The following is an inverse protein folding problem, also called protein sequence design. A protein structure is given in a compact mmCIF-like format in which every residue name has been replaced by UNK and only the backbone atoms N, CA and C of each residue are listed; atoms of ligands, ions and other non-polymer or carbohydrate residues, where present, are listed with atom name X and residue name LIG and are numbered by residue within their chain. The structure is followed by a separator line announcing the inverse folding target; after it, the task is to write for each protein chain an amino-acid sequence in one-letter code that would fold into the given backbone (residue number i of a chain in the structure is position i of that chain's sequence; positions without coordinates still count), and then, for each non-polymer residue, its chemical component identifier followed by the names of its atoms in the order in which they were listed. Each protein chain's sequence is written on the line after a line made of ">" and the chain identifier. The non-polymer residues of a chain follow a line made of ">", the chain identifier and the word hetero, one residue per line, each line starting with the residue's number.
data_IF_157581463940
#
_entry.id   IF_157581463940
#
_cell.length_a   1.000
_cell.length_b   1.000
_cell.length_c   1.000
_cell.angle_alpha   90.00
_cell.angle_beta   90.00
_cell.angle_gamma   90.00
#
_symmetry.space_group_name_H-M   'P 1'
#
loop_
_entity.id
_entity.type
_entity.pdbx_description
1 polymer ?
#
# COMPACT_ATOMS: atom_id res chain seq x y z
N UNK A 1 17.79 -42.44 29.76
CA UNK A 1 16.75 -42.35 30.54
C UNK A 1 15.96 -41.76 30.12
N UNK A 2 14.87 -42.09 30.70
CA UNK A 2 13.26 -42.44 30.36
C UNK A 2 12.10 -42.34 31.32
N UNK A 3 11.70 -40.93 31.12
CA UNK A 3 10.91 -39.99 32.14
C UNK A 3 9.22 -40.93 32.24
N UNK A 4 9.07 -41.63 33.33
CA UNK A 4 7.77 -42.00 33.74
C UNK A 4 7.00 -41.27 34.45
N UNK A 5 6.69 -40.66 35.08
CA UNK A 5 6.66 -39.50 35.73
C UNK A 5 6.92 -37.94 36.33
N UNK A 6 6.17 -36.71 36.44
CA UNK A 6 6.31 -35.57 36.13
C UNK A 6 7.17 -35.40 37.60
N UNK A 7 7.99 -34.84 38.22
CA UNK A 7 8.62 -34.98 39.17
C UNK A 7 10.15 -34.21 39.51
N UNK A 8 10.48 -34.20 40.79
CA UNK A 8 12.08 -33.85 40.56
C UNK A 8 12.58 -34.89 40.85
N UNK A 9 13.80 -34.89 40.71
CA UNK A 9 14.95 -36.12 40.99
C UNK A 9 16.32 -36.24 41.05
N UNK A 10 16.86 -36.49 41.57
CA UNK A 10 18.42 -36.44 41.76
C UNK A 10 19.13 -37.66 40.89
N UNK A 11 20.20 -37.39 39.51
CA UNK A 11 21.30 -38.46 38.73
C UNK A 11 22.23 -38.03 39.71
N UNK A 12 22.52 -38.89 40.33
CA UNK A 12 23.82 -39.45 40.63
C UNK A 12 25.09 -40.01 39.80
N UNK A 13 25.75 -39.74 39.91
CA UNK A 13 27.20 -40.24 39.35
C UNK A 13 28.44 -40.30 39.77
N UNK A 14 29.06 -41.82 40.21
CA UNK A 14 30.04 -41.97 40.97
C UNK A 14 31.29 -42.48 40.09
N UNK A 15 32.25 -42.05 39.91
CA UNK A 15 34.07 -42.50 39.69
C UNK A 15 35.01 -42.59 40.46
N UNK A 16 35.38 -43.51 41.44
CA UNK A 16 35.95 -43.61 42.37
C UNK A 16 35.53 -42.85 43.81
N UNK A 17 35.97 -42.48 44.45
CA UNK A 17 36.00 -41.59 45.71
C UNK A 17 34.88 -39.58 45.43
N UNK A 18 35.01 -40.12 43.61
CA UNK A 18 33.97 -38.86 43.53
C UNK A 18 32.97 -38.87 42.97
N UNK A 19 31.84 -38.25 44.06
CA UNK A 19 30.65 -38.45 43.08
C UNK A 19 29.64 -37.13 42.55
N UNK A 20 29.53 -37.12 42.03
CA UNK A 20 28.38 -35.40 41.07
C UNK A 20 27.17 -36.14 40.98
N UNK A 21 26.43 -34.87 41.81
CA UNK A 21 24.61 -35.00 41.82
C UNK A 21 23.90 -34.10 40.84
N UNK A 22 23.54 -34.06 39.99
CA UNK A 22 22.97 -33.73 38.68
C UNK A 22 21.07 -33.53 39.30
N UNK A 23 20.54 -32.44 39.49
CA UNK A 23 18.96 -32.61 39.30
C UNK A 23 18.91 -32.02 38.34
N UNK A 24 17.33 -33.18 38.11
CA UNK A 24 16.61 -33.33 37.20
C UNK A 24 14.87 -32.75 36.94
N UNK A 25 14.30 -32.29 36.85
CA UNK A 25 13.14 -31.61 36.73
C UNK A 25 12.15 -32.47 35.83
N UNK A 26 11.46 -33.08 36.06
CA UNK A 26 10.75 -33.97 35.00
C UNK A 26 9.41 -33.06 34.47
N UNK A 27 9.26 -32.13 34.02
CA UNK A 27 7.86 -32.00 33.67
C UNK A 27 6.77 -32.11 33.30
N UNK A 28 5.54 -31.86 33.20
CA UNK A 28 3.96 -32.48 32.51
C UNK A 28 4.20 -31.36 32.00
N UNK A 29 3.27 -31.67 30.57
CA UNK A 29 3.66 -31.17 29.07
C UNK A 29 2.30 -30.45 28.52
N UNK A 30 1.24 -30.48 29.90
CA UNK A 30 0.05 -29.83 29.98
C UNK A 30 0.26 -28.25 29.80
N UNK A 31 -0.76 -27.95 29.24
CA UNK A 31 -1.10 -26.76 29.27
C UNK A 31 -1.78 -26.41 30.45
N UNK A 32 -1.57 -25.50 31.08
CA UNK A 32 -2.19 -25.05 32.84
C UNK A 32 -2.35 -23.36 32.46
N UNK A 33 -1.79 -22.27 32.37
CA UNK A 33 -1.94 -20.90 31.84
C UNK A 33 -1.86 -20.78 30.11
N UNK A 34 -2.28 -19.57 30.42
CA UNK A 34 -2.43 -19.27 28.58
C UNK A 34 -2.12 -17.53 28.92
N UNK A 35 -1.11 -16.98 28.25
CA UNK A 35 -1.17 -15.42 28.19
C UNK A 35 -0.73 -15.01 26.64
N UNK A 36 -1.49 -13.76 26.45
CA UNK A 36 -1.51 -12.99 25.16
C UNK A 36 -0.55 -11.66 25.24
N UNK A 37 0.20 -11.58 24.00
CA UNK A 37 0.78 -10.50 23.94
C UNK A 37 0.16 -9.12 24.24
N UNK A 38 1.36 -8.24 24.71
CA UNK A 38 0.62 -6.55 25.04
C UNK A 38 0.43 -6.34 23.47
N UNK A 39 -1.01 -6.11 23.29
CA UNK A 39 -1.93 -5.38 22.06
C UNK A 39 -2.36 -4.06 22.39
N UNK A 40 -1.78 -2.89 21.36
CA UNK A 40 -2.95 -1.58 21.55
C UNK A 40 -4.57 -1.95 21.32
N UNK A 41 -5.11 -1.17 22.33
CA UNK A 41 -6.81 -0.98 22.50
C UNK A 41 -7.38 -0.67 21.20
N UNK A 42 -6.67 0.09 20.48
CA UNK A 42 -6.97 0.94 19.68
C UNK A 42 -6.44 1.14 18.19
N UNK A 43 -7.11 0.07 17.37
CA UNK A 43 -6.28 0.38 15.70
C UNK A 43 -7.33 1.29 14.78
N UNK A 44 -6.52 1.12 13.71
CA UNK A 44 -6.99 2.22 12.55
C UNK A 44 -7.31 0.95 11.55
N UNK A 45 -8.23 1.64 10.65
CA UNK A 45 -9.09 0.51 9.71
C UNK A 45 -7.61 0.46 8.68
N UNK A 46 -7.15 -0.88 8.07
CA UNK A 46 -5.96 -1.00 7.37
C UNK A 46 -4.55 -1.15 8.74
N UNK A 47 -4.87 -0.94 9.44
CA UNK A 47 -3.56 -1.58 10.36
C UNK A 47 -3.69 -3.36 10.47
N UNK A 48 -2.40 -3.61 10.13
CA UNK A 48 -2.30 -5.43 10.08
C UNK A 48 -0.96 -5.64 11.21
N UNK A 49 -1.21 -6.43 12.64
CA UNK A 49 -0.33 -6.50 13.57
C UNK A 49 -0.89 -8.21 14.32
N UNK A 50 0.52 -8.88 14.47
CA UNK A 50 0.23 -10.02 14.86
C UNK A 50 0.25 -9.99 16.37
N UNK A 51 -0.81 -10.68 16.89
CA UNK A 51 -1.18 -11.56 18.07
C UNK A 51 -0.10 -12.72 18.20
N UNK A 52 0.27 -12.76 19.42
CA UNK A 52 1.38 -14.00 19.91
C UNK A 52 0.80 -14.26 21.43
N UNK A 53 1.06 -15.90 21.27
CA UNK A 53 0.21 -16.46 22.61
C UNK A 53 1.26 -17.42 23.21
N UNK A 54 1.48 -17.42 24.41
CA UNK A 54 2.72 -17.56 25.59
C UNK A 54 1.65 -19.27 26.29
N UNK A 55 1.93 -19.92 26.04
CA UNK A 55 1.11 -21.40 26.84
C UNK A 55 2.14 -21.96 27.74
N UNK A 56 1.46 -21.76 29.22
CA UNK A 56 2.94 -22.51 30.17
C UNK A 56 1.98 -23.45 30.72
N UNK A 57 3.13 -24.69 31.39
CA UNK A 57 2.91 -25.89 32.58
C UNK A 57 3.15 -24.98 33.75
N UNK A 58 2.37 -26.18 34.35
CA UNK A 58 2.60 -26.06 35.82
C UNK A 58 3.89 -25.32 36.77
N UNK A 59 5.19 -26.00 35.66
CA UNK A 59 6.43 -25.44 36.46
C UNK A 59 6.64 -23.83 35.38
N UNK A 60 5.70 -23.40 34.86
CA UNK A 60 6.21 -22.34 34.41
C UNK A 60 6.96 -22.61 32.89
N UNK A 61 6.89 -23.05 32.39
CA UNK A 61 7.54 -23.85 30.95
C UNK A 61 6.83 -23.58 29.86
N UNK A 62 7.38 -22.89 28.75
CA UNK A 62 6.65 -22.41 27.40
C UNK A 62 6.65 -24.03 27.29
N UNK A 63 5.13 -24.33 26.51
CA UNK A 63 4.62 -25.47 26.07
C UNK A 63 4.36 -25.05 24.73
N UNK A 64 4.72 -25.09 23.61
CA UNK A 64 4.36 -24.91 22.24
C UNK A 64 3.06 -25.36 21.81
N UNK A 65 1.86 -24.62 21.56
CA UNK A 65 0.81 -25.17 21.21
C UNK A 65 0.07 -24.13 19.77
N UNK A 66 -0.53 -24.41 19.21
CA UNK A 66 -1.54 -23.81 18.50
C UNK A 66 -2.84 -23.29 18.74
N UNK A 67 -3.19 -22.20 18.95
CA UNK A 67 -4.10 -21.21 19.21
C UNK A 67 -5.27 -21.42 18.50
N UNK A 68 -6.39 -21.58 18.45
CA UNK A 68 -7.58 -21.57 17.68
C UNK A 68 -8.08 -20.05 17.36
N UNK A 69 -7.83 -19.10 16.58
CA UNK A 69 -8.50 -17.67 16.69
C UNK A 69 -9.48 -17.65 15.80
N UNK A 70 -10.69 -16.72 17.04
CA UNK A 70 -11.77 -16.16 16.29
C UNK A 70 -11.82 -14.67 16.88
N UNK A 71 -12.83 -13.77 15.92
CA UNK A 71 -13.42 -12.82 16.11
C UNK A 71 -14.40 -12.69 16.41
N UNK A 72 -14.85 -11.71 16.98
CA UNK A 72 -16.44 -11.57 17.28
C UNK A 72 -17.38 -11.27 16.01
N UNK A 73 -16.34 -10.16 15.41
CA UNK A 73 -17.01 -9.47 13.90
C UNK A 73 -15.88 -8.98 13.21
N UNK A 74 -15.95 -10.20 12.00
CA UNK A 74 -14.76 -10.24 10.70
C UNK A 74 -14.93 -9.06 10.09
N UNK A 75 -16.02 -8.50 10.09
CA UNK A 75 -16.61 -7.14 9.06
C UNK A 75 -15.32 -6.32 9.51
N UNK A 76 -14.97 -5.95 11.04
CA UNK A 76 -14.54 -5.25 11.55
C UNK A 76 -13.12 -5.52 11.51
N UNK A 77 -12.75 -6.62 12.09
CA UNK A 77 -11.48 -7.11 12.23
C UNK A 77 -11.10 -8.53 12.26
N UNK A 78 -10.70 -9.08 11.28
CA UNK A 78 -10.39 -10.40 10.82
C UNK A 78 -8.64 -10.72 11.73
N UNK A 79 -9.00 -12.27 11.39
CA UNK A 79 -7.29 -12.79 12.46
C UNK A 79 -7.54 -13.96 11.40
N UNK A 80 -6.27 -14.44 11.37
CA UNK A 80 -5.59 -15.51 10.23
C UNK A 80 -5.16 -16.55 11.58
N UNK A 81 -5.06 -17.71 11.24
CA UNK A 81 -4.19 -18.75 12.07
C UNK A 81 -3.16 -18.69 12.77
N UNK A 82 -2.28 -18.13 11.77
CA UNK A 82 -0.87 -17.30 12.50
C UNK A 82 -1.25 -16.61 13.16
N UNK A 83 -2.05 -15.79 13.96
CA UNK A 83 -1.96 -14.69 14.62
C UNK A 83 -2.17 -13.16 13.88
N UNK A 84 -2.13 -13.07 12.74
CA UNK A 84 -1.89 -12.03 12.03
C UNK A 84 -3.31 -11.62 12.26
N UNK A 85 -3.50 -10.23 12.19
CA UNK A 85 -4.57 -9.36 12.55
C UNK A 85 -5.02 -8.48 11.97
N UNK A 86 -6.22 -8.18 11.19
CA UNK A 86 -6.67 -7.25 10.08
C UNK A 86 -7.55 -6.11 10.13
N UNK A 87 -7.28 -4.96 10.59
CA UNK A 87 -8.49 -3.87 10.94
C UNK A 87 -8.78 -3.67 9.79
N UNK A 88 -10.63 -4.38 9.55
CA UNK A 88 -11.24 -4.19 8.04
C UNK A 88 -12.29 -2.83 8.07
N UNK A 89 -12.80 -2.49 9.61
CA UNK A 89 -14.15 -1.86 9.69
C UNK A 89 -13.90 -0.82 10.61
N UNK A 90 -15.05 -0.35 10.97
CA UNK A 90 -14.85 0.61 12.14
C UNK A 90 -15.65 -0.01 13.21
N UNK A 91 -15.64 0.00 14.60
CA UNK A 91 -16.11 -0.44 15.53
C UNK A 91 -15.71 -1.37 16.79
N UNK A 92 -16.08 -1.66 17.73
CA UNK A 92 -15.35 -2.37 18.57
C UNK A 92 -15.64 -3.98 18.44
N UNK A 93 -14.70 -4.61 18.57
CA UNK A 93 -14.63 -6.03 18.12
C UNK A 93 -13.61 -6.47 19.32
N UNK A 94 -13.91 -8.22 19.71
CA UNK A 94 -12.70 -8.55 20.27
C UNK A 94 -12.56 -9.90 19.87
N UNK A 95 -11.38 -10.44 20.03
CA UNK A 95 -10.43 -11.76 19.18
C UNK A 95 -10.46 -12.57 20.60
N UNK A 96 -10.49 -13.94 20.35
CA UNK A 96 -10.34 -15.06 20.86
C UNK A 96 -9.45 -15.91 20.73
N UNK A 97 -8.28 -16.36 21.31
CA UNK A 97 -7.33 -17.02 21.21
C UNK A 97 -7.66 -18.24 22.12
N UNK A 98 -7.77 -19.70 21.82
CA UNK A 98 -8.03 -20.87 22.44
C UNK A 98 -7.24 -22.23 22.35
N UNK A 99 -6.46 -22.71 23.58
CA UNK A 99 -6.15 -23.58 23.31
C UNK A 99 -5.95 -24.84 24.47
N UNK A 100 -6.35 -25.97 24.09
CA UNK A 100 -7.01 -26.47 24.89
C UNK A 100 -8.31 -26.44 26.24
N UNK A 101 -8.99 -25.60 25.45
CA UNK A 101 -9.97 -25.07 26.65
C UNK A 101 -9.67 -24.34 27.53
N UNK A 102 -7.99 -23.33 27.44
CA UNK A 102 -7.96 -22.06 27.95
C UNK A 102 -8.09 -21.30 27.32
N UNK A 103 -8.62 -19.88 27.25
CA UNK A 103 -8.66 -18.94 26.34
C UNK A 103 -8.12 -17.44 27.10
N UNK A 104 -7.33 -16.77 25.98
CA UNK A 104 -7.13 -15.32 25.94
C UNK A 104 -7.97 -14.71 25.05
N UNK A 105 -8.44 -13.20 25.34
CA UNK A 105 -9.16 -12.77 24.73
C UNK A 105 -8.52 -11.27 24.86
N UNK A 106 -8.72 -10.43 23.72
CA UNK A 106 -8.48 -8.64 23.77
C UNK A 106 -9.54 -7.87 23.01
N UNK A 107 -10.02 -6.71 23.54
CA UNK A 107 -10.95 -5.95 22.98
C UNK A 107 -10.32 -5.18 22.20
N UNK A 108 -10.51 -4.46 20.80
CA UNK A 108 -10.60 -3.64 20.32
C UNK A 108 -11.08 -2.41 20.10
N UNK A 109 -10.52 -1.01 19.94
CA UNK A 109 -11.43 -0.07 19.25
C UNK A 109 -11.16 -0.14 18.29
N UNK A 110 -11.68 -0.55 16.83
CA UNK A 110 -11.35 0.04 15.69
C UNK A 110 -11.97 1.72 14.87
N UNK A 111 -10.98 2.07 14.99
CA UNK A 111 -11.57 3.40 14.53
C UNK A 111 -10.91 3.75 12.92
N UNK A 112 -12.16 4.77 12.60
CA UNK A 112 -11.88 5.23 11.14
C UNK A 112 -10.36 6.13 11.22
N UNK A 113 -9.45 5.12 10.70
CA UNK A 113 -7.82 5.76 10.38
C UNK A 113 -7.79 7.43 9.09
N UNK A 114 -8.69 8.39 9.54
CA UNK A 114 -8.35 9.39 8.83
C UNK A 114 -7.24 10.31 8.19
N UNK A 115 -7.20 9.38 7.12
CA UNK A 115 -6.10 9.90 6.64
C UNK A 115 -6.10 11.14 6.32
N UNK A 116 -4.59 12.05 6.10
CA UNK A 116 -4.90 12.95 6.67
C UNK A 116 -4.40 14.03 5.80
N UNK A 117 -5.14 15.36 4.92
CA UNK A 117 -5.20 15.81 3.94
C UNK A 117 -3.76 15.89 3.79
N UNK A 118 -3.04 16.72 4.74
CA UNK A 118 -1.99 17.14 4.81
C UNK A 118 -0.57 15.82 4.53
N UNK A 119 -0.79 14.50 4.86
CA UNK A 119 -0.28 13.43 4.74
C UNK A 119 -0.67 13.14 2.85
N UNK A 120 -1.47 13.18 2.89
CA UNK A 120 -1.86 13.43 1.00
C UNK A 120 -1.29 13.97 0.32
N UNK A 121 -1.40 15.75 0.72
CA UNK A 121 -0.56 16.64 0.26
C UNK A 121 0.65 16.27 0.17
N UNK A 122 1.29 16.44 1.31
CA UNK A 122 3.01 16.16 1.32
C UNK A 122 3.36 15.31 0.26
N UNK A 123 3.01 14.26 0.03
CA UNK A 123 3.30 13.20 -0.67
C UNK A 123 3.33 13.08 -2.03
N UNK A 124 1.87 13.83 -2.16
CA UNK A 124 1.85 14.44 -3.65
C UNK A 124 2.96 15.24 -4.29
N UNK A 125 3.55 16.08 -3.11
CA UNK A 125 5.16 16.93 -3.56
C UNK A 125 6.14 16.13 -3.74
N UNK A 126 6.17 14.99 -3.11
CA UNK A 126 7.87 14.50 -3.00
C UNK A 126 7.38 13.58 -4.44
N UNK A 127 6.31 13.12 -5.09
CA UNK A 127 5.89 12.28 -6.14
C UNK A 127 4.88 12.82 -6.84
N UNK A 128 5.23 12.74 -8.08
CA UNK A 128 4.03 12.92 -8.93
C UNK A 128 3.10 11.75 -8.61
N UNK A 129 1.83 11.85 -8.24
CA UNK A 129 0.61 11.04 -8.01
C UNK A 129 0.74 10.24 -6.41
N UNK A 130 1.66 10.82 -5.67
CA UNK A 130 2.11 10.62 -3.84
C UNK A 130 0.74 10.33 -3.33
N UNK A 131 0.30 11.60 -3.02
CA UNK A 131 -1.22 11.80 -2.49
C UNK A 131 -2.59 10.43 -3.51
N UNK A 132 -2.54 9.70 -4.00
CA UNK A 132 -3.39 8.90 -4.51
C UNK A 132 -2.94 7.20 -4.15
N UNK A 133 -1.78 7.19 -4.11
CA UNK A 133 -1.10 5.78 -3.70
C UNK A 133 -1.51 5.98 -1.67
N UNK A 134 -1.36 7.36 -1.19
CA UNK A 134 -1.69 7.28 0.31
C UNK A 134 -3.19 7.00 0.20
N UNK A 135 -3.89 7.44 -0.50
CA UNK A 135 -5.59 7.35 -0.38
C UNK A 135 -5.88 5.99 -0.33
N UNK A 136 -5.23 5.12 -1.47
CA UNK A 136 -5.34 3.88 -1.24
C UNK A 136 -5.86 3.86 -2.83
N UNK A 137 -5.31 4.68 -4.32
CA UNK A 137 -5.80 4.50 -5.61
C UNK A 137 -4.93 4.19 -6.52
N UNK A 138 -3.60 3.19 -6.18
CA UNK A 138 -2.92 3.00 -7.15
C UNK A 138 -2.66 3.16 -7.83
N UNK A 139 -3.53 2.57 -8.97
CA UNK A 139 -3.99 2.73 -10.43
C UNK A 139 -4.11 4.58 -10.87
N UNK A 140 -4.87 5.22 -10.35
CA UNK A 140 -4.88 6.54 -10.29
C UNK A 140 -3.44 7.45 -10.24
N UNK A 141 -2.59 7.02 -8.98
CA UNK A 141 -1.23 6.95 -8.79
C UNK A 141 -0.25 7.12 -9.98
N UNK A 142 -0.10 5.80 -10.54
CA UNK A 142 0.68 5.16 -11.46
C UNK A 142 0.62 6.16 -13.00
N UNK A 143 -1.44 6.24 -13.15
CA UNK A 143 -1.34 7.04 -14.19
C UNK A 143 -0.83 8.18 -14.18
N UNK A 144 -1.16 9.29 -13.48
CA UNK A 144 -0.79 10.64 -13.03
C UNK A 144 1.01 10.77 -12.81
N UNK A 145 2.07 9.55 -12.46
CA UNK A 145 3.16 9.48 -12.84
C UNK A 145 3.50 9.54 -14.23
N UNK A 146 3.29 8.70 -15.05
CA UNK A 146 2.91 8.34 -16.61
C UNK A 146 2.67 9.58 -17.23
N UNK A 147 1.68 10.46 -17.07
CA UNK A 147 1.37 11.21 -17.56
C UNK A 147 2.04 12.90 -17.46
N UNK A 148 2.35 12.78 -16.56
CA UNK A 148 3.44 13.94 -16.06
C UNK A 148 4.99 13.45 -16.79
N UNK A 149 5.06 12.18 -16.33
CA UNK A 149 6.42 12.28 -17.19
C UNK A 149 6.41 12.49 -18.56
N UNK A 150 5.53 11.49 -19.43
CA UNK A 150 4.71 11.62 -20.32
C UNK A 150 4.96 13.24 -21.03
N UNK A 151 4.04 14.11 -20.71
CA UNK A 151 4.35 15.68 -20.84
C UNK A 151 5.60 16.14 -20.92
N UNK A 152 6.20 16.14 -19.95
CA UNK A 152 7.70 16.34 -20.12
C UNK A 152 8.82 16.05 -20.92
N UNK A 153 8.60 14.79 -21.41
CA UNK A 153 9.25 13.60 -22.38
C UNK A 153 9.06 14.28 -23.61
N UNK A 154 7.46 14.46 -23.70
CA UNK A 154 6.98 14.78 -24.83
C UNK A 154 7.52 16.13 -25.55
N UNK A 155 7.58 17.13 -24.87
CA UNK A 155 7.87 18.33 -24.89
C UNK A 155 9.22 18.68 -25.83
N UNK A 156 9.91 17.57 -25.22
CA UNK A 156 12.10 17.82 -25.81
C UNK A 156 12.09 16.57 -27.00
N UNK A 157 10.68 16.39 -27.53
CA UNK A 157 10.99 15.31 -28.86
C UNK A 157 11.07 16.71 -30.04
N UNK A 158 10.84 17.43 -29.96
CA UNK A 158 10.78 18.70 -31.09
C UNK A 158 12.32 19.85 -30.89
N UNK A 159 12.60 19.61 -31.86
CA UNK A 159 13.65 20.80 -31.57
C UNK A 159 14.15 21.74 -32.96
N UNK A 160 13.95 22.47 -32.97
CA UNK A 160 13.85 23.43 -34.31
C UNK A 160 15.50 23.74 -34.40
N UNK A 161 16.39 24.09 -35.39
CA UNK A 161 17.52 24.45 -35.59
C UNK A 161 17.68 25.63 -36.27
N UNK A 162 17.83 26.64 -35.80
CA UNK A 162 17.40 27.80 -37.08
C UNK A 162 19.64 28.25 -37.28
N UNK A 163 20.17 28.40 -38.35
CA UNK A 163 21.57 28.48 -38.86
C UNK A 163 21.55 29.69 -39.29
N UNK A 164 21.83 30.95 -38.21
CA UNK A 164 22.31 32.17 -38.80
C UNK A 164 23.73 32.09 -39.76
N UNK A 165 23.73 32.52 -41.32
CA UNK A 165 24.37 32.23 -42.15
C UNK A 165 25.11 34.04 -42.16
N UNK A 166 26.63 34.17 -41.93
CA UNK A 166 27.04 35.59 -41.83
C UNK A 166 27.63 35.95 -43.26
N UNK A 167 27.43 35.28 -44.39
CA UNK A 167 27.40 35.75 -45.67
C UNK A 167 26.36 36.20 -47.14
N UNK A 168 26.79 37.14 -47.72
CA UNK A 168 25.59 37.22 -48.45
C UNK A 168 25.16 36.35 -50.02
N UNK A 169 26.20 35.10 -49.58
CA UNK A 169 25.95 34.39 -50.85
C UNK A 169 24.66 33.28 -50.64
N UNK A 170 24.18 32.78 -51.65
CA UNK A 170 22.89 32.24 -51.34
C UNK A 170 22.89 30.50 -50.82
N UNK A 171 24.45 30.41 -50.43
CA UNK A 171 24.41 29.21 -49.76
C UNK A 171 25.14 28.96 -49.00
N UNK A 172 24.65 28.37 -47.61
CA UNK A 172 25.45 28.28 -46.68
C UNK A 172 26.24 26.91 -46.76
N UNK A 173 27.61 26.99 -46.44
CA UNK A 173 28.70 26.04 -45.94
C UNK A 173 29.12 26.24 -45.22
N UNK A 174 29.77 24.95 -44.11
CA UNK A 174 29.74 25.06 -43.05
C UNK A 174 31.09 26.26 -42.02
N UNK A 175 31.83 26.66 -43.05
CA UNK A 175 32.53 27.53 -42.82
C UNK A 175 32.09 28.67 -42.30
N UNK A 176 30.99 29.16 -42.86
CA UNK A 176 29.91 30.61 -42.58
C UNK A 176 29.21 30.48 -41.84
N UNK A 177 28.99 29.78 -40.49
CA UNK A 177 27.99 29.43 -39.59
C UNK A 177 28.31 30.46 -38.43
N UNK A 178 27.48 31.57 -38.37
CA UNK A 178 28.07 32.53 -37.30
C UNK A 178 27.34 31.86 -35.86
N UNK A 179 26.01 31.67 -35.86
CA UNK A 179 25.22 31.34 -35.09
C UNK A 179 24.31 30.05 -35.08
N UNK A 180 24.24 29.20 -33.99
CA UNK A 180 23.43 27.98 -34.20
C UNK A 180 22.70 28.80 -32.90
N UNK A 181 21.27 28.67 -33.34
CA UNK A 181 19.67 29.22 -32.11
C UNK A 181 19.25 27.85 -31.92
N UNK A 182 19.48 27.30 -30.73
CA UNK A 182 18.34 25.76 -30.65
C UNK A 182 17.56 26.33 -29.93
N UNK A 183 15.67 26.15 -30.41
CA UNK A 183 14.51 26.59 -29.91
C UNK A 183 13.79 25.04 -29.52
N UNK A 184 13.26 25.22 -27.92
CA UNK A 184 12.34 24.12 -28.00
C UNK A 184 10.90 24.17 -28.18
N UNK A 185 10.72 24.58 -29.11
CA UNK A 185 9.50 25.46 -28.99
C UNK A 185 8.00 24.87 -28.13
N UNK A 186 7.93 23.51 -27.83
CA UNK A 186 6.85 22.68 -26.62
C UNK A 186 7.49 22.90 -25.43
N UNK A 187 8.55 22.92 -24.74
CA UNK A 187 9.44 22.99 -23.79
C UNK A 187 8.21 23.71 -22.20
N UNK A 188 7.59 24.80 -22.82
CA UNK A 188 6.89 25.92 -21.80
C UNK A 188 4.96 25.05 -21.38
N UNK A 189 4.87 24.63 -22.72
CA UNK A 189 3.67 23.94 -22.78
C UNK A 189 3.64 22.67 -22.30
N UNK A 190 4.55 21.57 -22.31
CA UNK A 190 4.71 20.45 -21.93
C UNK A 190 4.87 20.64 -20.27
N UNK A 191 5.57 21.41 -19.76
CA UNK A 191 5.70 22.09 -18.34
C UNK A 191 4.64 22.81 -17.93
N UNK A 192 3.75 23.32 -18.52
CA UNK A 192 1.84 23.67 -18.12
C UNK A 192 1.27 22.82 -18.04
N UNK A 193 1.16 21.53 -18.79
CA UNK A 193 0.69 20.72 -19.09
C UNK A 193 0.73 20.00 -17.55
N UNK A 194 1.69 19.45 -17.79
CA UNK A 194 2.54 18.95 -16.19
C UNK A 194 2.47 19.36 -14.74
N UNK A 195 2.73 20.32 -14.90
CA UNK A 195 2.10 21.50 -13.45
C UNK A 195 0.25 21.39 -13.51
N UNK A 196 -0.60 21.57 -14.41
CA UNK A 196 -2.35 20.99 -14.27
C UNK A 196 -2.06 19.72 -13.68
N UNK A 197 -1.57 18.96 -14.42
CA UNK A 197 -2.04 17.30 -14.34
C UNK A 197 -1.57 17.44 -12.25
N UNK A 198 0.17 17.85 -12.08
CA UNK A 198 0.05 17.53 -11.02
C UNK A 198 -1.00 18.19 -9.65
N UNK A 199 -1.41 19.44 -10.01
CA UNK A 199 -2.25 20.26 -9.22
C UNK A 199 -3.66 19.60 -9.14
N UNK A 200 -4.04 19.70 -10.46
CA UNK A 200 -5.52 18.19 -10.35
C UNK A 200 -5.21 17.00 -9.36
N UNK A 201 -3.97 16.03 -9.94
CA UNK A 201 -4.19 14.87 -8.90
C UNK A 201 -3.57 15.35 -7.41
N UNK A 202 -3.02 16.08 -6.92
CA UNK A 202 -3.19 16.82 -5.47
C UNK A 202 -4.68 17.36 -4.92
N UNK A 203 -5.49 17.50 -5.47
CA UNK A 203 -6.78 18.12 -5.20
C UNK A 203 -7.76 17.08 -5.10
N UNK A 204 -7.61 16.04 -6.16
CA UNK A 204 -8.35 14.25 -6.29
C UNK A 204 -7.87 13.52 -5.14
N UNK A 205 -6.36 13.64 -4.66
CA UNK A 205 -6.19 12.99 -3.46
C UNK A 205 -6.66 13.53 -1.88
N UNK A 206 -6.41 14.83 -1.76
CA UNK A 206 -7.07 15.81 -0.85
C UNK A 206 -8.41 15.38 -1.19
N UNK A 207 -9.28 15.42 -1.59
CA UNK A 207 -10.59 15.20 -1.69
C UNK A 207 -11.00 13.69 -1.69
N UNK A 208 -10.53 12.98 -1.53
CA UNK A 208 -10.38 11.18 -1.71
C UNK A 208 -10.11 11.17 -0.09
N UNK A 209 -9.31 11.98 0.57
CA UNK A 209 -9.39 11.87 1.93
C UNK A 209 -10.60 12.12 3.23
N UNK A 210 -11.45 13.05 2.19
CA UNK A 210 -12.85 13.55 2.70
C UNK A 210 -13.84 12.57 2.75
N UNK A 211 -13.78 11.52 1.81
CA UNK A 211 -14.97 10.62 1.40
C UNK A 211 -15.76 11.12 0.41
N UNK A 212 -15.51 12.28 -0.24
CA UNK A 212 -16.39 13.26 -1.43
C UNK A 212 -15.62 12.50 -2.78
N UNK A 213 -16.97 12.08 -3.41
CA UNK A 213 -16.73 11.56 -4.95
C UNK A 213 -15.51 12.26 -5.66
N UNK A 214 -14.80 11.30 -6.42
CA UNK A 214 -13.64 11.77 -7.19
C UNK A 214 -14.42 12.77 -7.93
N UNK A 215 -13.40 13.85 -8.34
CA UNK A 215 -14.11 14.91 -9.63
C UNK A 215 -14.00 14.02 -10.85
N UNK A 216 -14.24 13.75 -11.66
CA UNK A 216 -14.49 13.13 -12.96
C UNK A 216 -14.05 14.21 -14.03
N UNK A 217 -12.92 14.17 -14.57
CA UNK A 217 -12.22 14.76 -15.55
C UNK A 217 -13.43 15.03 -16.69
N UNK A 218 -13.99 15.13 -16.70
CA UNK A 218 -15.20 15.41 -17.85
C UNK A 218 -15.44 17.10 -17.97
N UNK A 219 -14.58 17.86 -17.18
CA UNK A 219 -14.70 19.10 -17.68
C UNK A 219 -13.39 20.30 -17.80
N UNK A 220 -12.75 19.73 -18.62
CA UNK A 220 -11.35 20.31 -19.11
C UNK A 220 -11.32 19.95 -20.29
N UNK A 221 -12.80 20.10 -21.47
CA UNK A 221 -12.86 19.70 -22.84
C UNK A 221 -13.64 21.11 -22.88
N UNK A 222 -13.39 22.58 -23.25
CA UNK A 222 -13.86 24.02 -23.71
C UNK A 222 -12.12 24.69 -23.89
N UNK A 223 -11.40 24.09 -24.69
CA UNK A 223 -10.51 25.70 -24.98
C UNK A 223 -9.80 24.49 -26.35
N UNK A 224 -10.24 25.17 -27.32
CA UNK A 224 -9.94 24.56 -28.84
C UNK A 224 -9.83 23.15 -29.64
N UNK A 225 -11.01 23.73 -30.30
CA UNK A 225 -10.88 22.76 -31.81
C UNK A 225 -11.27 21.13 -31.64
N UNK A 226 -12.62 20.83 -31.17
CA UNK A 226 -12.85 19.77 -32.70
C UNK A 226 -12.94 18.21 -32.03
N UNK A 227 -11.85 17.51 -30.51
CA UNK A 227 -12.05 16.45 -30.39
C UNK A 227 -12.44 16.40 -28.95
N UNK A 228 -13.44 15.68 -28.56
CA UNK A 228 -14.32 15.06 -27.22
C UNK A 228 -13.36 13.79 -26.75
N UNK A 229 -12.68 13.48 -26.28
CA UNK A 229 -12.92 12.13 -25.61
C UNK A 229 -13.58 12.05 -24.64
N UNK A 230 -14.60 11.23 -24.65
CA UNK A 230 -15.63 11.10 -23.55
C UNK A 230 -14.65 9.63 -22.55
N UNK A 231 -14.17 9.93 -21.47
CA UNK A 231 -13.47 8.65 -20.93
C UNK A 231 -14.85 8.57 -19.91
N UNK A 232 -15.79 7.39 -20.29
CA UNK A 232 -16.99 6.54 -19.69
C UNK A 232 -16.36 6.49 -18.16
N UNK A 233 -17.24 6.61 -17.00
CA UNK A 233 -16.61 5.94 -15.58
C UNK A 233 -16.32 4.58 -15.99
N UNK A 234 -14.78 4.93 -15.29
CA UNK A 234 -14.51 3.28 -14.85
C UNK A 234 -15.05 2.38 -14.02
N UNK A 235 -16.24 2.94 -13.40
CA UNK A 235 -17.44 1.77 -12.63
C UNK A 235 -17.66 0.03 -12.90
N UNK A 236 -17.10 0.14 -14.26
CA UNK A 236 -17.18 -1.42 -15.00
C UNK A 236 -16.29 -2.34 -14.80
N UNK A 237 -15.19 -2.17 -14.05
CA UNK A 237 -13.62 -3.02 -13.69
C UNK A 237 -14.29 -3.54 -12.52
N UNK A 238 -15.18 -4.62 -12.42
CA UNK A 238 -15.43 -5.15 -11.99
C UNK A 238 -14.55 -6.91 -12.26
N UNK A 239 -13.56 -7.51 -11.00
CA UNK A 239 -13.14 -8.65 -11.12
C UNK A 239 -13.86 -9.58 -10.54
N UNK A 240 -15.05 -9.93 -11.58
CA UNK A 240 -15.61 -11.28 -11.13
C UNK A 240 -14.79 -12.42 -11.71
N UNK A 241 -14.89 -13.43 -11.14
CA UNK A 241 -14.12 -15.09 -11.11
C UNK A 241 -14.42 -14.68 -12.95
N UNK A 242 -14.02 -14.79 -13.96
CA UNK A 242 -13.71 -15.72 -15.34
C UNK A 242 -14.67 -15.11 -16.12
N UNK A 243 -14.01 -13.57 -16.84
CA UNK A 243 -14.07 -13.16 -18.33
C UNK A 243 -13.86 -11.73 -18.26
N UNK A 244 -12.34 -11.38 -19.10
CA UNK A 244 -12.36 -9.86 -19.08
C UNK A 244 -12.64 -9.91 -20.02
N UNK A 245 -13.84 -9.14 -20.58
CA UNK A 245 -14.50 -8.15 -21.45
C UNK A 245 -14.03 -6.62 -21.40
N UNK A 246 -12.78 -6.70 -22.57
CA UNK A 246 -12.26 -5.30 -23.15
C UNK A 246 -13.37 -4.67 -24.48
N UNK A 247 -14.42 -3.89 -23.94
CA UNK A 247 -14.95 -3.33 -24.47
C UNK A 247 -14.15 -2.08 -24.91
N UNK A 248 -13.09 -2.37 -26.29
CA UNK A 248 -12.54 -1.20 -26.61
C UNK A 248 -13.59 -0.32 -27.53
N UNK A 249 -13.36 1.18 -27.25
CA UNK A 249 -13.63 2.34 -27.89
C UNK A 249 -14.54 2.38 -29.00
N UNK A 250 -15.04 3.17 -29.14
CA UNK A 250 -15.94 3.86 -29.95
C UNK A 250 -15.58 5.25 -30.62
N UNK A 251 -14.87 5.60 -31.63
CA UNK A 251 -14.58 6.30 -32.45
C UNK A 251 -15.88 6.55 -33.09
N UNK A 252 -16.33 7.96 -33.06
CA UNK A 252 -17.41 8.36 -33.67
C UNK A 252 -16.39 9.92 -34.15
N UNK A 253 -16.40 9.88 -35.72
CA UNK A 253 -15.92 11.07 -36.62
C UNK A 253 -17.17 11.69 -36.56
N UNK A 254 -17.79 13.08 -36.20
CA UNK A 254 -18.27 13.96 -36.48
C UNK A 254 -18.11 14.53 -38.10
N UNK A 255 -18.96 14.23 -39.13
CA UNK A 255 -18.69 14.54 -40.18
C UNK A 255 -20.03 15.84 -40.13
N UNK A 256 -18.92 17.04 -40.60
CA UNK A 256 -19.68 18.11 -40.26
C UNK A 256 -20.40 18.81 -41.75
N UNK A 257 -21.91 18.44 -41.84
CA UNK A 257 -22.93 19.82 -42.51
C UNK A 257 -23.76 20.33 -42.48
#
# INVERSE_FOLDING_TARGET
>A
LEALMPGRTQVISQVGDSVAVAQVLVSDRTVRSMLMSALPDTLRVGDEIAARTITLSHDGLDVPAVPLWSSTDSLILRVAPNGNIEAVGTGTTRITATVNGLSASHQFNVMSGRKSWGGAFALSLIFPGGGQFYVGHPVRGVFTMLAVGGAVASSLLIKDITVHCGARTSVCTPGNVVRRTEELPYETIGRAAAAAILFLSVVDAVLGTRGRAPLTIATLSDASGGWTADFLPLDGVGSSKQRLRFTLLRLTTGGAR
#
